data_IF_653768400782
#
_entry.id   IF_653768400782
#
_cell.length_a   1.000
_cell.length_b   1.000
_cell.length_c   1.000
_cell.angle_alpha   90.00
_cell.angle_beta   90.00
_cell.angle_gamma   90.00
#
_symmetry.space_group_name_H-M   'P 1'
#
loop_
_entity.id
_entity.type
_entity.pdbx_description
1 polymer ?
#
# COMPACT_ATOMS: atom_id res chain seq x y z
N UNK A 1 -18.85 15.35 15.80
CA UNK A 1 -19.81 15.11 16.61
C UNK A 1 -19.53 13.16 17.31
N UNK A 2 -19.96 12.36 16.30
CA UNK A 2 -19.63 11.01 16.65
C UNK A 2 -18.66 10.74 16.89
N UNK A 3 -17.76 11.01 16.73
CA UNK A 3 -16.24 10.52 17.56
C UNK A 3 -16.10 11.16 18.98
N UNK A 4 -16.34 12.18 19.65
CA UNK A 4 -17.07 12.53 20.79
C UNK A 4 -18.22 11.83 21.56
N UNK A 5 -18.81 11.37 21.04
CA UNK A 5 -19.76 10.41 21.34
C UNK A 5 -19.41 9.34 21.32
N UNK A 6 -18.53 8.24 20.53
CA UNK A 6 -18.01 7.27 20.81
C UNK A 6 -16.94 7.27 21.59
N UNK A 7 -16.52 8.35 22.40
CA UNK A 7 -15.16 8.29 23.41
C UNK A 7 -15.89 8.09 24.88
N UNK A 8 -17.27 8.61 24.65
CA UNK A 8 -18.20 8.43 26.09
C UNK A 8 -18.88 6.94 25.98
N UNK A 9 -18.77 6.30 24.86
CA UNK A 9 -19.68 5.42 24.37
C UNK A 9 -18.90 3.98 25.01
N UNK A 10 -17.55 4.11 25.10
CA UNK A 10 -16.39 2.74 24.63
C UNK A 10 -15.28 3.74 25.63
N UNK A 11 -15.34 3.43 27.25
CA UNK A 11 -14.42 3.84 27.94
C UNK A 11 -13.23 3.37 27.97
N UNK A 12 -13.15 2.00 27.39
CA UNK A 12 -11.78 1.49 27.68
C UNK A 12 -12.10 0.56 25.97
N UNK A 13 -11.20 0.62 25.80
CA UNK A 13 -10.87 -0.03 24.24
C UNK A 13 -9.85 -1.60 23.89
N UNK A 14 -9.51 -1.11 24.90
CA UNK A 14 -8.02 -2.57 24.84
C UNK A 14 -8.64 -3.90 24.53
N UNK A 15 -9.66 -4.17 25.02
CA UNK A 15 -10.09 -5.55 24.08
C UNK A 15 -10.78 -5.37 22.59
N UNK A 16 -10.17 -6.25 21.84
CA UNK A 16 -10.64 -5.98 20.70
C UNK A 16 -11.82 -5.82 20.19
N UNK A 17 -12.94 -6.44 20.67
CA UNK A 17 -14.74 -6.43 20.21
C UNK A 17 -14.66 -5.15 20.32
N UNK A 18 -14.49 -4.55 21.74
CA UNK A 18 -14.41 -3.12 22.03
C UNK A 18 -13.65 -2.06 21.14
N UNK A 19 -12.44 -2.47 20.75
CA UNK A 19 -11.71 -1.09 19.97
C UNK A 19 -12.67 -1.46 18.30
N UNK A 20 -12.78 -2.72 17.98
CA UNK A 20 -13.63 -2.76 16.69
C UNK A 20 -14.73 -1.71 16.65
N UNK A 21 -15.98 -1.70 17.46
CA UNK A 21 -17.11 -1.36 17.61
C UNK A 21 -16.55 0.41 17.63
N UNK A 22 -15.56 0.51 18.30
CA UNK A 22 -14.96 1.98 18.68
C UNK A 22 -15.10 2.25 17.37
N UNK A 23 -14.11 1.84 16.60
CA UNK A 23 -13.64 2.46 15.48
C UNK A 23 -14.22 2.37 14.07
N UNK A 24 -15.05 1.40 14.36
CA UNK A 24 -16.68 1.47 13.51
C UNK A 24 -17.48 2.90 14.05
N UNK A 25 -17.64 3.04 14.86
CA UNK A 25 -18.48 4.50 15.91
C UNK A 25 -17.72 5.39 14.73
N UNK A 26 -16.46 5.26 15.07
CA UNK A 26 -15.60 6.78 14.66
C UNK A 26 -15.85 7.02 12.93
N UNK A 27 -15.98 6.35 12.07
CA UNK A 27 -16.05 6.32 11.07
C UNK A 27 -17.64 7.26 10.59
N UNK A 28 -17.44 8.05 8.97
CA UNK A 28 -18.68 8.40 8.82
C UNK A 28 -19.68 7.39 8.04
N UNK A 29 -20.79 7.83 8.36
CA UNK A 29 -22.26 7.31 7.68
C UNK A 29 -21.70 6.87 6.10
N UNK A 30 -21.68 7.15 5.71
CA UNK A 30 -20.50 6.96 3.91
C UNK A 30 -19.69 5.83 4.19
N UNK A 31 -19.02 5.87 5.28
CA UNK A 31 -17.66 4.46 5.24
C UNK A 31 -18.51 3.29 5.77
N UNK A 32 -19.32 3.69 6.75
CA UNK A 32 -20.24 2.59 7.52
C UNK A 32 -21.02 1.94 6.37
N UNK A 33 -21.43 2.58 5.48
CA UNK A 33 -21.92 1.57 4.39
C UNK A 33 -21.22 0.64 3.42
N UNK A 34 -19.75 1.06 3.18
CA UNK A 34 -19.01 0.35 2.81
C UNK A 34 -18.03 -0.86 3.63
N UNK A 35 -18.28 -0.93 4.43
CA UNK A 35 -16.83 -1.22 5.70
C UNK A 35 -17.99 -1.93 6.86
N UNK A 36 -18.13 -3.16 6.82
CA UNK A 36 -18.56 -3.48 7.91
C UNK A 36 -17.73 -4.06 9.23
N UNK A 37 -18.48 -4.15 10.41
CA UNK A 37 -17.74 -4.10 11.31
C UNK A 37 -16.97 -5.04 11.82
N UNK A 38 -16.99 -6.47 10.77
CA UNK A 38 -16.51 -7.98 10.66
C UNK A 38 -14.90 -7.28 10.34
N UNK A 39 -14.59 -6.14 8.85
CA UNK A 39 -13.71 -5.53 8.37
C UNK A 39 -12.85 -4.27 9.18
N UNK A 40 -13.46 -4.06 10.46
CA UNK A 40 -12.77 -3.01 11.51
C UNK A 40 -11.80 -4.24 12.30
N UNK A 41 -12.52 -5.42 12.99
CA UNK A 41 -12.48 -6.29 13.78
C UNK A 41 -10.87 -7.35 12.71
N UNK A 42 -10.97 -7.48 11.30
CA UNK A 42 -9.81 -7.83 10.66
C UNK A 42 -9.12 -7.09 10.57
N UNK A 43 -8.68 -5.28 10.92
CA UNK A 43 -8.05 -4.42 10.11
C UNK A 43 -7.02 -4.70 11.42
N UNK A 44 -7.86 -4.34 12.58
CA UNK A 44 -7.14 -4.50 14.17
C UNK A 44 -6.25 -5.80 14.10
N UNK A 45 -6.82 -6.72 13.86
CA UNK A 45 -5.90 -7.79 14.25
C UNK A 45 -5.02 -7.93 13.45
N UNK A 46 -5.11 -7.82 11.97
CA UNK A 46 -4.04 -8.01 11.12
C UNK A 46 -2.73 -6.90 11.32
N UNK A 47 -2.73 -5.72 11.35
CA UNK A 47 -2.16 -4.53 11.86
C UNK A 47 -2.06 -4.30 13.13
N UNK A 48 -1.43 -5.23 14.08
CA UNK A 48 -1.06 -4.27 15.46
C UNK A 48 -0.75 -3.26 15.82
N UNK A 49 -0.23 -2.68 14.96
CA UNK A 49 0.59 -1.07 14.66
C UNK A 49 -0.65 -0.20 14.75
N UNK A 50 -1.82 -0.27 13.93
CA UNK A 50 -3.02 0.12 13.86
C UNK A 50 -3.87 0.20 14.89
N UNK A 51 -3.91 -0.64 15.97
CA UNK A 51 -4.61 -0.86 17.26
C UNK A 51 -4.12 -0.24 18.05
N UNK A 52 -2.60 -0.40 17.93
CA UNK A 52 -2.14 0.37 19.52
C UNK A 52 -1.85 1.98 18.86
N UNK A 53 -1.92 2.11 17.73
CA UNK A 53 -2.44 4.26 17.10
C UNK A 53 -4.20 4.35 17.62
N UNK A 54 -4.42 3.51 17.57
CA UNK A 54 -5.99 3.86 18.30
C UNK A 54 -6.28 3.84 19.37
N UNK A 55 -5.92 2.84 20.11
CA UNK A 55 -5.11 2.75 21.88
C UNK A 55 -5.00 3.98 22.30
N UNK A 56 -3.54 4.66 21.41
CA UNK A 56 -3.30 6.22 21.63
C UNK A 56 -4.05 7.22 21.59
N UNK A 57 -4.51 7.30 20.39
CA UNK A 57 -5.47 8.21 19.78
C UNK A 57 -7.00 8.22 21.60
N UNK A 58 -7.64 7.28 21.10
CA UNK A 58 -8.70 7.11 22.20
C UNK A 58 -8.17 7.47 24.13
N UNK A 59 -7.12 6.95 24.64
CA UNK A 59 -6.06 7.09 25.80
C UNK A 59 -6.22 8.99 25.63
N UNK A 60 -5.53 9.24 25.03
CA UNK A 60 -4.90 10.88 24.89
C UNK A 60 -6.01 11.64 24.23
N UNK A 61 -7.33 11.08 24.13
CA UNK A 61 -8.72 12.19 23.89
C UNK A 61 -8.39 12.85 22.09
N UNK A 62 -7.33 12.55 21.58
CA UNK A 62 -7.00 12.90 20.62
C UNK A 62 -7.78 13.06 19.46
N UNK A 63 -9.08 14.24 18.63
CA UNK A 63 -10.08 13.52 17.99
C UNK A 63 -9.20 13.55 16.53
N UNK A 64 -7.81 14.55 16.30
CA UNK A 64 -7.32 14.71 15.13
C UNK A 64 -6.28 13.47 14.71
N UNK A 65 -5.95 12.87 16.04
CA UNK A 65 -5.39 11.21 15.73
C UNK A 65 -6.57 10.40 15.09
N UNK A 66 -7.78 10.27 15.64
CA UNK A 66 -8.75 9.84 15.54
C UNK A 66 -9.39 9.98 14.40
N UNK A 67 -9.68 11.05 13.35
CA UNK A 67 -9.99 11.54 12.31
C UNK A 67 -8.67 11.18 11.10
N UNK A 68 -7.66 11.13 11.48
CA UNK A 68 -6.51 10.65 10.36
C UNK A 68 -6.83 8.98 10.44
N UNK A 69 -6.72 8.19 11.45
CA UNK A 69 -6.65 7.10 11.28
C UNK A 69 -8.23 6.60 11.25
N UNK A 70 -9.03 6.74 10.91
CA UNK A 70 -10.46 6.74 9.80
C UNK A 70 -10.44 7.18 8.91
N UNK A 71 -9.76 7.75 8.40
CA UNK A 71 -9.07 8.08 6.89
C UNK A 71 -8.29 6.84 6.80
N UNK A 72 -7.51 7.05 7.14
CA UNK A 72 -6.23 5.88 6.94
C UNK A 72 -7.36 4.51 6.63
N UNK A 73 -7.93 3.91 7.58
CA UNK A 73 -8.54 2.81 7.79
C UNK A 73 -9.50 2.50 5.96
N UNK A 74 -10.18 4.11 5.63
CA UNK A 74 -10.89 4.26 4.54
C UNK A 74 -10.24 4.12 3.20
N UNK A 75 -8.92 4.35 3.52
CA UNK A 75 -8.08 3.87 2.32
C UNK A 75 -7.81 2.84 1.86
N UNK A 76 -7.36 2.10 3.47
CA UNK A 76 -6.63 0.68 3.21
C UNK A 76 -7.94 -0.21 3.33
N UNK A 77 -9.15 -0.47 3.79
CA UNK A 77 -10.36 -0.84 3.59
C UNK A 77 -10.55 -2.17 2.65
N UNK A 78 -9.83 -1.69 1.23
CA UNK A 78 -9.51 -3.22 0.28
C UNK A 78 -8.83 -4.27 0.55
N UNK A 79 -7.67 -3.99 1.64
CA UNK A 79 -6.38 -5.27 2.63
C UNK A 79 -7.36 -6.01 3.22
N UNK A 80 -8.21 -5.70 3.96
CA UNK A 80 -9.34 -6.76 4.29
C UNK A 80 -10.48 -6.99 3.76
N UNK A 81 -11.05 -7.09 2.90
CA UNK A 81 -12.33 -7.06 2.18
C UNK A 81 -12.42 -8.85 2.39
N UNK A 82 -12.86 -9.56 2.09
CA UNK A 82 -13.31 -10.77 2.36
C UNK A 82 -12.81 -11.58 0.99
N UNK A 83 -13.12 -11.58 -0.03
CA UNK A 83 -13.00 -11.48 -1.46
C UNK A 83 -11.75 -11.89 -2.34
N UNK A 84 -10.72 -10.19 -1.38
CA UNK A 84 -9.41 -9.75 -1.89
C UNK A 84 -8.56 -10.92 -0.59
N UNK A 85 -8.83 -11.84 0.53
CA UNK A 85 -8.09 -12.55 0.74
C UNK A 85 -7.10 -12.85 0.30
N UNK A 86 -7.15 -13.65 -0.84
CA UNK A 86 -6.15 -14.82 -1.52
C UNK A 86 -5.20 -13.83 -1.89
N UNK A 87 -5.34 -12.36 -2.68
CA UNK A 87 -4.44 -11.67 -3.13
C UNK A 87 -3.45 -10.65 -2.37
N UNK A 88 -4.37 -10.47 -0.51
CA UNK A 88 -3.84 -10.49 0.66
C UNK A 88 -2.21 -11.23 1.21
N UNK A 89 -2.78 -11.87 1.28
CA UNK A 89 -2.23 -13.39 1.62
C UNK A 89 -1.37 -13.32 0.69
N UNK A 90 -0.63 -13.28 -0.59
CA UNK A 90 -0.23 -12.91 -1.75
C UNK A 90 0.96 -11.77 -1.99
N UNK A 91 0.24 -10.73 -1.31
CA UNK A 91 0.84 -9.56 -1.18
C UNK A 91 2.01 -9.38 0.16
N UNK A 92 1.11 -10.43 0.72
CA UNK A 92 1.73 -10.42 2.25
C UNK A 92 2.79 -11.59 2.17
N UNK A 93 2.68 -12.91 1.72
CA UNK A 93 4.43 -13.07 1.46
C UNK A 93 4.97 -12.73 1.06
N UNK A 94 4.64 -12.06 -0.63
CA UNK A 94 5.87 -10.90 -1.71
C UNK A 94 6.37 -10.45 -0.10
N UNK A 95 6.17 -9.59 0.80
CA UNK A 95 6.39 -8.57 1.54
C UNK A 95 7.36 -9.69 2.89
N UNK A 96 7.02 -10.51 2.78
CA UNK A 96 7.90 -11.23 3.60
C UNK A 96 8.86 -12.38 3.62
N UNK A 97 8.68 -12.84 2.39
CA UNK A 97 9.84 -13.64 1.62
C UNK A 97 11.15 -12.95 1.55
N UNK A 98 11.13 -11.18 1.41
CA UNK A 98 12.16 -11.07 1.89
C UNK A 98 12.98 -10.57 0.43
N UNK A 99 12.38 -11.60 -0.81
CA UNK A 99 12.93 -11.37 -2.25
C UNK A 99 12.67 -10.46 -2.50
N UNK A 100 11.88 -9.33 -2.84
CA UNK A 100 11.51 -7.75 -3.28
C UNK A 100 12.05 -7.41 -2.53
N UNK A 101 13.06 -7.32 -1.15
CA UNK A 101 13.67 -6.30 -0.64
C UNK A 101 15.44 -6.63 -0.88
N UNK A 102 15.85 -7.59 -1.19
CA UNK A 102 16.76 -8.32 -1.83
C UNK A 102 17.00 -7.53 -3.10
N UNK A 103 15.83 -7.81 -3.62
CA UNK A 103 15.83 -7.59 -5.23
C UNK A 103 16.09 -5.70 -5.03
N UNK A 104 15.30 -4.62 -4.56
CA UNK A 104 15.31 -3.40 -4.17
C UNK A 104 16.53 -3.09 -3.71
N UNK A 105 17.21 -3.87 -2.99
CA UNK A 105 18.49 -3.62 -2.93
C UNK A 105 20.23 -3.60 -3.76
N UNK A 106 19.92 -4.42 -4.67
CA UNK A 106 20.25 -4.73 -5.71
C UNK A 106 21.38 -5.86 -5.48
N UNK A 107 20.81 -7.02 -4.41
CA UNK A 107 21.52 -7.78 -3.89
C UNK A 107 20.95 -9.13 -4.26
N UNK A 108 19.95 -9.42 -5.40
CA UNK A 108 19.90 -9.97 -5.91
C UNK A 108 20.53 -10.99 -7.17
N UNK A 109 21.17 -12.32 -6.94
CA UNK A 109 21.82 -12.44 -8.24
C UNK A 109 21.29 -12.98 -9.04
N UNK A 110 20.97 -12.24 -10.42
CA UNK A 110 19.96 -12.30 -11.92
C UNK A 110 20.46 -12.91 -12.57
N UNK A 111 20.07 -13.66 -13.90
CA UNK A 111 20.38 -14.16 -15.03
C UNK A 111 20.33 -12.80 -15.74
N UNK A 112 21.48 -12.24 -16.49
CA UNK A 112 21.42 -11.18 -17.44
C UNK A 112 20.83 -11.71 -18.40
N UNK A 113 20.07 -10.86 -19.44
CA UNK A 113 19.79 -11.20 -21.20
C UNK A 113 21.21 -10.57 -21.58
N UNK A 114 21.60 -11.99 -22.89
CA UNK A 114 22.05 -12.09 -23.74
C UNK A 114 21.85 -11.23 -25.30
N UNK A 115 22.24 -11.02 -25.95
CA UNK A 115 21.78 -11.14 -27.20
C UNK A 115 22.00 -12.13 -28.03
N UNK A 116 20.99 -13.14 -28.49
CA UNK A 116 20.86 -14.15 -28.95
C UNK A 116 20.84 -14.04 -30.63
N UNK A 117 21.39 -13.06 -31.10
CA UNK A 117 21.60 -13.10 -32.70
C UNK A 117 23.11 -13.05 -32.72
N UNK A 118 23.95 -13.76 -34.01
CA UNK A 118 25.21 -13.76 -34.72
C UNK A 118 25.14 -12.27 -35.63
N UNK A 119 24.08 -11.65 -36.02
CA UNK A 119 23.67 -10.84 -37.24
C UNK A 119 24.28 -9.55 -36.17
N UNK A 120 24.53 -9.36 -35.51
CA UNK A 120 24.76 -7.64 -34.49
C UNK A 120 26.23 -7.54 -34.33
N UNK A 121 26.49 -6.23 -34.78
CA UNK A 121 27.73 -5.61 -34.95
C UNK A 121 28.47 -5.78 -33.66
N UNK A 122 29.67 -6.18 -33.03
CA UNK A 122 30.43 -6.48 -31.89
C UNK A 122 30.32 -5.03 -31.03
N UNK A 123 29.97 -3.94 -31.40
CA UNK A 123 30.47 -2.85 -30.57
C UNK A 123 28.78 -2.70 -29.51
N UNK A 124 27.55 -2.82 -30.39
CA UNK A 124 25.60 -3.15 -30.38
C UNK A 124 25.82 -4.35 -28.99
N UNK A 125 26.42 -5.41 -29.45
CA UNK A 125 26.26 -6.84 -28.43
C UNK A 125 27.69 -6.02 -27.16
N UNK A 126 28.05 -5.49 -26.83
CA UNK A 126 29.43 -5.25 -25.64
C UNK A 126 28.08 -3.63 -25.08
N UNK A 127 27.53 -3.32 -25.85
CA UNK A 127 26.69 -2.27 -25.39
C UNK A 127 26.06 -2.94 -24.96
N UNK A 128 25.06 -3.81 -25.48
CA UNK A 128 24.19 -4.20 -24.45
C UNK A 128 24.08 -5.14 -23.43
N UNK A 129 25.10 -6.24 -23.24
CA UNK A 129 26.02 -7.02 -22.40
C UNK A 129 26.18 -5.85 -20.83
N UNK A 130 26.62 -4.21 -21.45
CA UNK A 130 27.15 -3.24 -20.37
C UNK A 130 26.38 -2.93 -20.09
N UNK A 131 24.59 -2.77 -20.50
CA UNK A 131 23.29 -2.72 -19.89
C UNK A 131 23.12 -3.53 -18.66
N UNK A 132 23.36 -4.49 -18.80
CA UNK A 132 23.18 -5.75 -17.81
C UNK A 132 21.56 -5.39 -17.26
N UNK A 133 20.86 -5.82 -18.48
CA UNK A 133 19.80 -6.23 -18.34
C UNK A 133 19.08 -7.17 -17.57
N UNK A 134 18.24 -7.44 -16.68
CA UNK A 134 18.10 -8.62 -16.13
C UNK A 134 16.68 -9.44 -16.63
N UNK A 135 16.82 -10.94 -17.21
CA UNK A 135 16.22 -11.71 -17.98
C UNK A 135 14.83 -11.42 -16.74
N UNK A 136 13.85 -11.22 -17.22
CA UNK A 136 12.43 -11.75 -16.53
C UNK A 136 11.73 -12.86 -17.19
N UNK A 137 12.52 -13.70 -16.61
CA UNK A 137 11.51 -15.48 -16.53
C UNK A 137 9.63 -15.30 -15.73
N UNK A 138 9.04 -15.71 -16.94
CA UNK A 138 8.02 -15.58 -16.48
C UNK A 138 7.02 -16.50 -15.49
N UNK A 139 8.16 -17.64 -15.13
CA UNK A 139 8.29 -18.63 -14.56
C UNK A 139 8.90 -18.29 -13.02
N UNK A 140 9.59 -17.60 -12.90
CA UNK A 140 10.00 -16.71 -11.94
C UNK A 140 9.04 -15.97 -11.43
N UNK A 141 8.10 -16.36 -10.02
CA UNK A 141 7.69 -15.67 -9.28
C UNK A 141 7.98 -14.48 -8.24
N UNK A 142 8.96 -13.82 -9.11
CA UNK A 142 8.98 -13.02 -8.64
C UNK A 142 8.10 -11.33 -9.08
N UNK A 143 7.35 -10.64 -7.92
CA UNK A 143 6.22 -9.56 -7.98
C UNK A 143 6.96 -8.58 -8.62
N UNK A 144 6.08 -8.13 -9.24
CA UNK A 144 6.16 -6.81 -9.65
C UNK A 144 6.88 -5.63 -8.07
N UNK A 145 8.13 -5.13 -8.32
CA UNK A 145 9.02 -4.33 -7.54
C UNK A 145 8.18 -3.27 -7.07
N UNK A 146 7.09 -2.65 -7.61
CA UNK A 146 6.09 -1.18 -7.54
C UNK A 146 5.29 -1.68 -6.28
N UNK A 147 5.16 -3.12 -6.18
CA UNK A 147 4.38 -3.55 -5.17
C UNK A 147 5.06 -3.78 -3.86
N UNK A 148 6.35 -3.46 -3.41
CA UNK A 148 7.26 -3.42 -2.62
C UNK A 148 7.10 -2.19 -2.08
N UNK A 149 6.95 -2.28 -0.73
CA UNK A 149 5.86 -1.59 0.52
C UNK A 149 5.03 -0.64 -0.32
N UNK A 150 4.17 -1.07 -0.80
CA UNK A 150 3.30 -0.21 -1.70
C UNK A 150 1.58 0.49 -0.36
N UNK A 151 2.10 1.81 -0.30
CA UNK A 151 1.18 2.55 0.65
C UNK A 151 2.35 2.66 1.63
N UNK A 152 3.36 2.66 1.73
CA UNK A 152 3.95 2.90 3.03
C UNK A 152 4.34 4.73 3.22
N UNK A 153 4.46 4.90 1.90
CA UNK A 153 4.37 6.97 1.44
C UNK A 153 3.66 7.71 3.04
N UNK A 154 2.17 6.85 3.15
CA UNK A 154 1.92 7.47 4.44
C UNK A 154 2.74 7.81 5.69
N UNK A 155 3.53 6.80 5.81
CA UNK A 155 4.08 6.80 7.15
C UNK A 155 5.61 7.60 7.69
N UNK A 156 5.66 8.78 6.28
CA UNK A 156 7.19 9.38 6.20
C UNK A 156 6.23 10.71 5.49
N UNK A 157 6.24 12.01 6.51
CA UNK A 157 5.92 12.55 6.32
C UNK A 157 6.24 13.75 5.08
N UNK A 158 7.13 13.75 4.98
CA UNK A 158 7.96 14.27 3.30
C UNK A 158 7.09 13.73 2.22
N UNK A 159 6.83 12.20 2.39
CA UNK A 159 6.88 11.96 1.15
C UNK A 159 5.40 11.91 1.01
N UNK A 160 4.53 12.07 2.12
CA UNK A 160 3.34 12.27 2.51
C UNK A 160 2.95 13.85 1.48
N UNK A 161 3.67 14.84 2.32
CA UNK A 161 3.80 16.15 1.53
C UNK A 161 3.49 15.97 0.19
N UNK A 162 4.73 15.33 -0.39
CA UNK A 162 4.49 15.23 -1.52
C UNK A 162 3.79 14.60 -2.51
N UNK A 163 3.21 13.56 -2.15
CA UNK A 163 1.66 12.78 -2.33
C UNK A 163 0.40 14.03 -2.27
N UNK A 164 0.21 14.48 -0.90
CA UNK A 164 -0.37 15.88 -1.17
C UNK A 164 -0.89 16.80 -2.44
N UNK A 165 0.78 17.35 -2.46
CA UNK A 165 1.05 18.42 -3.45
C UNK A 165 0.75 17.77 -4.59
N UNK A 166 1.34 16.31 -5.49
CA UNK A 166 0.64 16.06 -6.55
C UNK A 166 -1.28 15.76 -6.46
N UNK A 167 -1.74 14.99 -5.78
CA UNK A 167 -2.82 15.13 -5.40
C UNK A 167 -3.94 15.88 -4.96
N UNK A 168 -3.55 17.31 -5.42
CA UNK A 168 -4.66 18.42 -5.02
C UNK A 168 -5.80 18.65 -6.26
N UNK A 169 -6.92 18.22 -5.37
CA UNK A 169 -8.05 18.47 -6.00
C UNK A 169 -8.31 19.75 -7.20
N UNK A 170 -7.36 20.79 -6.08
CA UNK A 170 -7.36 22.35 -6.87
C UNK A 170 -6.62 22.57 -8.83
N UNK A 171 -5.81 21.20 -8.59
CA UNK A 171 -4.72 21.31 -9.32
C UNK A 171 -4.46 20.20 -10.12
N UNK A 172 -4.15 20.89 -11.64
CA UNK A 172 -3.65 19.38 -12.61
C UNK A 172 -1.95 19.30 -12.34
N UNK A 173 -1.52 18.33 -12.36
CA UNK A 173 -0.40 18.34 -11.72
C UNK A 173 0.02 17.03 -12.87
N UNK A 174 1.33 17.93 -13.42
CA UNK A 174 2.38 17.15 -14.86
C UNK A 174 3.54 16.57 -14.31
N UNK A 175 3.65 15.22 -14.23
CA UNK A 175 4.79 14.94 -13.99
C UNK A 175 5.99 14.65 -15.16
N UNK A 176 6.77 15.56 -15.11
CA UNK A 176 7.71 15.55 -15.98
C UNK A 176 9.02 15.42 -15.01
N UNK A 177 9.71 14.30 -15.68
CA UNK A 177 11.13 13.73 -15.01
C UNK A 177 11.87 12.66 -15.75
N UNK A 178 13.21 12.47 -15.97
CA UNK A 178 14.16 11.74 -16.58
C UNK A 178 13.66 10.25 -16.01
N UNK A 179 13.77 9.24 -16.87
CA UNK A 179 13.47 7.56 -16.86
C UNK A 179 14.16 7.42 -15.28
N UNK A 180 13.83 6.09 -14.83
CA UNK A 180 14.14 5.91 -13.64
C UNK A 180 13.64 6.29 -12.07
N UNK A 181 13.17 7.87 -11.88
CA UNK A 181 13.38 8.78 -10.89
C UNK A 181 11.62 8.21 -10.07
N UNK A 182 10.97 6.89 -10.01
CA UNK A 182 10.05 6.07 -9.29
C UNK A 182 8.99 7.15 -9.40
N UNK A 183 8.61 7.95 -10.37
CA UNK A 183 7.76 8.43 -11.58
C UNK A 183 6.16 7.35 -11.06
N UNK A 184 6.44 6.07 -11.14
CA UNK A 184 5.54 5.10 -11.47
C UNK A 184 4.81 4.76 -9.97
N UNK A 185 6.05 4.47 -8.85
CA UNK A 185 6.01 4.21 -7.81
C UNK A 185 5.02 5.54 -6.95
N UNK A 186 5.24 6.77 -7.04
CA UNK A 186 5.05 7.43 -6.49
C UNK A 186 3.09 8.00 -7.08
N UNK A 187 3.12 7.28 -8.59
CA UNK A 187 1.58 7.33 -9.27
C UNK A 187 1.10 6.61 -8.16
N UNK A 188 1.48 5.27 -8.20
CA UNK A 188 1.15 4.30 -7.11
C UNK A 188 0.19 4.15 -5.89
N UNK A 189 1.33 5.08 -5.15
CA UNK A 189 1.24 5.25 -3.83
C UNK A 189 0.59 6.62 -3.45
N UNK A 190 0.46 7.44 -4.43
CA UNK A 190 -1.06 8.39 -4.46
C UNK A 190 -2.35 7.90 -4.41
N UNK A 191 -2.30 6.65 -5.78
CA UNK A 191 -4.10 6.14 -6.46
C UNK A 191 -4.08 5.58 -4.73
N UNK A 192 -3.20 4.40 -4.46
CA UNK A 192 -3.43 3.80 -3.21
C UNK A 192 -3.93 4.50 -2.12
N UNK A 193 -3.54 5.85 -1.78
CA UNK A 193 -3.63 7.48 -0.97
C UNK A 193 -5.11 7.81 -0.96
N UNK A 194 -4.77 7.96 -2.26
CA UNK A 194 -6.40 8.63 -2.58
C UNK A 194 -7.91 8.23 -3.37
N UNK A 195 -7.17 7.07 -3.87
CA UNK A 195 -8.73 7.01 -4.46
C UNK A 195 -8.62 5.33 -4.20
N UNK A 196 -7.63 4.80 -3.94
CA UNK A 196 -7.77 2.90 -3.66
C UNK A 196 -7.04 2.50 -4.74
N UNK A 197 -6.93 1.01 -4.37
CA UNK A 197 -6.16 0.35 -5.25
C UNK A 197 -7.07 -1.09 -5.77
N UNK A 198 -7.45 -0.82 -7.28
CA UNK A 198 -7.94 -1.82 -7.62
C UNK A 198 -7.78 -3.06 -8.45
N UNK A 199 -7.88 -4.44 -7.89
CA UNK A 199 -7.34 -5.19 -8.75
C UNK A 199 -8.60 -5.65 -9.63
N UNK A 200 -8.55 -5.94 -11.08
CA UNK A 200 -9.71 -6.37 -11.81
C UNK A 200 -9.66 -8.05 -11.86
N UNK A 201 -10.38 -8.56 -11.48
CA UNK A 201 -10.31 -10.22 -11.76
C UNK A 201 -10.63 -10.07 -13.36
N UNK A 202 -9.64 -10.53 -13.96
CA UNK A 202 -9.63 -11.30 -15.11
C UNK A 202 -10.48 -12.52 -15.25
N UNK A 203 -11.81 -12.81 -15.53
CA UNK A 203 -12.80 -14.41 -15.64
C UNK A 203 -11.85 -14.64 -17.11
N UNK A 204 -10.62 -15.50 -16.83
CA UNK A 204 -9.92 -16.76 -18.06
C UNK A 204 -11.10 -17.54 -16.80
N UNK A 205 -11.85 -18.28 -17.90
CA UNK A 205 -12.56 -19.29 -18.22
C UNK A 205 -12.40 -20.51 -18.01
#
# INVERSE_FOLDING_TARGET
MAQQEALKRFPDIGKSEHASNFLYTCLTPEVREKLSLEHCATALSEDPTLHEKLKDAHRSQNLEALENLCVHVKQIAWRFHPDLRKMNELIRSIAFDGSLASIARGESERHFWKPTSDDAHADTTVHHESLHIPVGTMNDAVPLIILHELGSFQHNAKSREKLDRIFSSLNHTFLLNTSGTGKTKLLFEGLCLHWGFYFTRTNLG
#
